data_IF_456035886532
#
_entry.id   IF_456035886532
#
_cell.length_a   1.000
_cell.length_b   1.000
_cell.length_c   1.000
_cell.angle_alpha   90.00
_cell.angle_beta   90.00
_cell.angle_gamma   90.00
#
_symmetry.space_group_name_H-M   'P 1'
#
loop_
_entity.id
_entity.type
_entity.pdbx_description
1 polymer ?
#
# COMPACT_ATOMS: atom_id res chain seq x y z
N UNK A 1 5.69 -8.03 7.76
CA UNK A 1 4.72 -7.63 7.11
C UNK A 1 3.88 -9.03 6.41
N UNK A 2 2.71 -9.00 6.10
CA UNK A 2 2.27 -10.01 6.13
C UNK A 2 1.27 -10.05 4.59
N UNK A 3 1.12 -10.90 3.83
CA UNK A 3 0.51 -10.84 2.69
C UNK A 3 -0.11 -12.37 2.27
N UNK A 4 -0.82 -12.56 1.13
CA UNK A 4 -1.65 -13.85 1.02
C UNK A 4 -1.64 -13.22 -0.49
N UNK A 5 -1.47 -14.01 -1.17
CA UNK A 5 -1.96 -14.28 -2.74
C UNK A 5 -3.32 -14.85 -2.87
N UNK A 6 -4.14 -13.91 -3.57
CA UNK A 6 -5.78 -14.74 -4.18
C UNK A 6 -5.53 -14.43 -5.69
N UNK A 7 -7.06 -15.19 -5.81
CA UNK A 7 -7.42 -14.80 -7.48
C UNK A 7 -8.71 -14.27 -7.65
N UNK A 8 -8.64 -13.17 -8.14
CA UNK A 8 -9.68 -12.11 -8.26
C UNK A 8 -10.63 -12.83 -9.66
N UNK A 9 -11.63 -12.13 -9.71
CA UNK A 9 -12.87 -12.18 -10.78
C UNK A 9 -13.22 -11.18 -10.49
N UNK A 10 -12.74 -10.42 -11.68
CA UNK A 10 -13.44 -9.32 -12.49
C UNK A 10 -14.47 -8.90 -13.33
N UNK A 11 -15.64 -8.05 -13.13
CA UNK A 11 -16.69 -8.18 -13.83
C UNK A 11 -17.01 -7.03 -14.76
N UNK A 12 -17.69 -6.75 -15.63
CA UNK A 12 -17.94 -5.54 -16.58
C UNK A 12 -17.91 -4.27 -15.92
N UNK A 13 -18.90 -4.48 -14.61
CA UNK A 13 -19.09 -3.37 -13.78
C UNK A 13 -18.41 -2.80 -12.89
N UNK A 14 -16.68 -3.01 -13.28
CA UNK A 14 -15.96 -2.61 -12.05
C UNK A 14 -15.93 -3.24 -10.77
N UNK A 15 -16.62 -4.39 -10.93
CA UNK A 15 -16.72 -4.86 -9.70
C UNK A 15 -15.27 -6.26 -9.26
N UNK A 16 -14.79 -6.14 -8.06
CA UNK A 16 -13.76 -6.99 -8.25
C UNK A 16 -13.84 -8.09 -6.30
N UNK A 17 -14.09 -9.06 -6.96
CA UNK A 17 -14.11 -9.82 -6.07
C UNK A 17 -12.89 -10.96 -5.65
N UNK A 18 -12.46 -10.94 -4.64
CA UNK A 18 -11.52 -12.03 -4.48
C UNK A 18 -12.00 -13.14 -4.26
N UNK A 19 -11.19 -14.64 -4.66
CA UNK A 19 -12.23 -15.66 -4.09
C UNK A 19 -11.73 -16.10 -2.84
N UNK A 20 -12.71 -16.94 -2.22
CA UNK A 20 -11.98 -17.48 -1.03
C UNK A 20 -12.63 -16.12 0.44
N UNK A 21 -12.86 -15.58 -0.22
CA UNK A 21 -13.08 -13.96 0.75
C UNK A 21 -14.54 -13.72 0.27
N UNK A 22 -15.38 -13.04 1.46
CA UNK A 22 -16.24 -11.66 1.07
C UNK A 22 -16.12 -10.89 1.05
N UNK A 23 -15.18 -10.25 0.22
CA UNK A 23 -14.20 -8.72 -0.44
C UNK A 23 -15.21 -8.67 -1.72
N UNK A 24 -15.31 -7.35 -1.76
CA UNK A 24 -16.16 -6.96 -2.91
C UNK A 24 -15.99 -5.59 -2.77
N UNK A 25 -15.21 -5.33 -4.05
CA UNK A 25 -14.64 -3.76 -4.29
C UNK A 25 -14.96 -3.25 -5.13
N UNK A 26 -15.61 -1.90 -5.41
CA UNK A 26 -16.07 -1.22 -6.81
C UNK A 26 -15.19 -0.04 -6.70
N UNK A 27 -14.28 -0.44 -7.63
CA UNK A 27 -13.07 0.75 -8.24
C UNK A 27 -12.97 0.56 -9.31
N UNK A 28 -13.19 1.93 -10.30
CA UNK A 28 -12.65 1.97 -11.59
C UNK A 28 -11.41 2.11 -11.88
N UNK A 29 -10.14 2.80 -10.72
CA UNK A 29 -8.65 2.78 -10.77
C UNK A 29 -8.21 1.46 -10.07
N UNK A 30 -9.07 1.06 -9.46
CA UNK A 30 -8.21 -0.75 -9.19
C UNK A 30 -8.74 -1.55 -10.14
N UNK A 31 -9.60 -0.97 -11.20
CA UNK A 31 -10.36 -2.46 -12.18
C UNK A 31 -9.05 -2.26 -13.45
N UNK A 32 -8.84 -0.45 -13.70
CA UNK A 32 -7.66 -0.26 -14.63
C UNK A 32 -6.10 -1.00 -14.29
N UNK A 33 -5.72 -0.66 -13.03
CA UNK A 33 -4.38 -1.55 -12.44
C UNK A 33 -4.32 -2.81 -12.40
N UNK A 34 -5.76 -3.52 -12.28
CA UNK A 34 -5.86 -5.02 -12.08
C UNK A 34 -5.91 -5.69 -13.52
N UNK A 35 -6.31 -4.70 -14.82
CA UNK A 35 -6.35 -5.26 -16.24
C UNK A 35 -5.81 -5.98 -16.49
N UNK A 36 -5.65 -7.07 -16.74
CA UNK A 36 -5.00 -8.30 -17.30
C UNK A 36 -4.45 -9.13 -16.38
N UNK A 37 -4.40 -9.01 -15.08
CA UNK A 37 -4.42 -9.56 -13.91
C UNK A 37 -5.06 -10.66 -13.76
N UNK A 38 -4.44 -11.85 -13.49
CA UNK A 38 -5.68 -13.18 -12.63
C UNK A 38 -5.44 -13.58 -11.15
N UNK A 39 -4.23 -12.69 -10.55
CA UNK A 39 -3.86 -12.70 -9.39
C UNK A 39 -3.62 -11.78 -9.00
N UNK A 40 -3.75 -11.75 -7.19
CA UNK A 40 -3.07 -10.17 -6.80
C UNK A 40 -2.47 -10.65 -5.47
N UNK A 41 -1.75 -9.75 -4.75
CA UNK A 41 -1.27 -9.94 -3.68
C UNK A 41 -2.46 -8.69 -3.03
N UNK A 42 -2.69 -9.60 -1.60
CA UNK A 42 -3.54 -8.48 -0.20
C UNK A 42 -1.88 -8.62 0.72
N UNK A 43 -1.67 -7.33 0.95
CA UNK A 43 -0.80 -6.65 1.85
C UNK A 43 -0.93 -5.97 3.09
N UNK A 44 -0.44 -6.18 4.49
CA UNK A 44 -0.38 -5.66 5.29
C UNK A 44 0.60 -5.53 6.52
N UNK A 45 1.65 -4.63 6.52
CA UNK A 45 2.80 -4.35 7.01
C UNK A 45 2.30 -3.05 8.26
N UNK A 46 3.27 -3.42 9.56
CA UNK A 46 3.90 -2.57 10.08
C UNK A 46 5.14 -2.33 10.90
N UNK A 47 5.34 -0.99 11.41
CA UNK A 47 6.59 -0.99 12.22
C UNK A 47 6.29 -1.90 13.91
N UNK A 48 5.11 -1.80 14.23
CA UNK A 48 5.31 -2.19 15.61
C UNK A 48 4.39 -1.31 16.35
N UNK A 49 4.17 -1.69 17.63
CA UNK A 49 3.55 -0.63 18.49
C UNK A 49 4.36 0.23 19.44
N UNK A 50 5.84 -0.66 19.32
CA UNK A 50 7.11 0.26 19.55
C UNK A 50 7.46 1.36 19.98
N UNK A 51 7.43 1.59 18.20
CA UNK A 51 7.96 3.27 17.61
C UNK A 51 6.70 4.43 17.73
N UNK A 52 5.31 4.05 18.37
CA UNK A 52 4.06 4.80 18.42
C UNK A 52 4.20 5.34 20.26
N UNK A 53 5.07 4.13 20.63
CA UNK A 53 5.09 4.14 22.22
C UNK A 53 6.44 5.82 22.24
N UNK A 54 6.87 4.96 21.99
CA UNK A 54 8.22 6.11 21.87
C UNK A 54 8.12 7.42 21.29
N UNK A 55 7.18 7.62 20.44
CA UNK A 55 7.24 8.77 19.58
C UNK A 55 5.82 9.57 21.05
N UNK A 56 5.14 8.94 21.33
CA UNK A 56 4.07 8.96 22.27
C UNK A 56 4.85 9.89 23.96
N UNK A 57 5.92 8.83 24.06
CA UNK A 57 6.84 9.60 24.97
C UNK A 57 7.71 10.35 24.97
N UNK A 58 7.83 10.75 23.98
CA UNK A 58 8.88 12.35 23.50
C UNK A 58 7.89 13.12 23.49
N UNK A 59 6.63 12.82 22.87
CA UNK A 59 5.70 14.43 22.59
C UNK A 59 5.58 14.88 24.37
N UNK A 60 5.79 14.20 25.26
CA UNK A 60 5.50 14.75 26.43
C UNK A 60 7.12 15.54 27.19
N UNK A 61 7.73 14.98 26.42
CA UNK A 61 9.07 15.71 27.52
C UNK A 61 9.94 16.25 26.17
N UNK A 62 10.16 15.81 24.73
CA UNK A 62 10.61 16.75 23.73
C UNK A 62 10.16 16.80 22.47
N UNK A 63 9.31 17.54 22.07
CA UNK A 63 8.19 17.50 20.93
C UNK A 63 9.25 17.35 19.90
N UNK A 64 10.05 17.96 19.52
CA UNK A 64 11.07 18.00 18.44
C UNK A 64 11.65 16.75 17.86
N UNK A 65 12.21 15.69 18.90
CA UNK A 65 12.75 14.86 18.74
C UNK A 65 11.35 13.77 18.82
N UNK A 66 10.23 14.04 19.18
CA UNK A 66 8.72 13.28 18.61
C UNK A 66 9.05 13.48 17.39
N UNK A 67 8.35 14.45 16.43
CA UNK A 67 8.36 14.94 15.15
C UNK A 67 9.41 14.36 14.50
N UNK A 68 10.76 14.13 14.88
CA UNK A 68 11.63 13.52 14.31
C UNK A 68 11.87 12.15 14.21
N UNK A 69 11.21 11.32 15.09
CA UNK A 69 10.98 10.24 15.30
C UNK A 69 9.83 9.41 14.45
N UNK A 70 8.62 10.21 14.40
CA UNK A 70 7.35 10.62 13.78
C UNK A 70 7.63 10.35 12.15
N UNK A 71 8.71 11.51 11.45
CA UNK A 71 8.56 11.38 10.11
C UNK A 71 9.98 10.37 9.71
N UNK A 72 11.40 9.96 10.35
CA UNK A 72 11.88 8.52 10.31
C UNK A 72 11.05 7.39 10.16
N UNK A 73 9.73 7.19 11.25
CA UNK A 73 9.41 5.81 11.46
C UNK A 73 8.35 5.94 10.01
N UNK A 74 8.01 6.69 9.14
CA UNK A 74 7.11 7.24 8.23
C UNK A 74 7.69 6.78 7.24
N UNK A 75 8.84 7.44 6.76
CA UNK A 75 9.91 6.94 5.93
C UNK A 75 10.44 5.66 5.53
N UNK A 76 10.95 4.78 6.93
CA UNK A 76 10.65 3.70 7.48
C UNK A 76 10.13 2.34 7.00
N UNK A 77 8.52 2.88 7.11
CA UNK A 77 7.34 1.80 7.02
C UNK A 77 7.51 1.85 5.02
N UNK A 78 7.53 2.68 4.49
CA UNK A 78 7.53 3.12 3.14
C UNK A 78 9.16 2.30 2.39
N UNK A 79 10.06 2.43 3.18
CA UNK A 79 10.74 1.62 2.26
C UNK A 79 11.12 0.53 2.52
N UNK A 80 10.31 -0.49 4.15
CA UNK A 80 10.19 -1.17 4.20
C UNK A 80 9.28 -1.96 3.30
N UNK A 81 8.20 -1.51 2.65
CA UNK A 81 7.32 -1.80 1.45
C UNK A 81 7.59 -1.78 0.24
N UNK A 82 8.84 -1.27 0.28
CA UNK A 82 9.44 -1.32 -1.34
C UNK A 82 10.65 -2.27 -1.32
N UNK A 83 11.27 -3.09 0.00
CA UNK A 83 12.25 -4.38 0.40
C UNK A 83 11.26 -5.34 0.33
N UNK A 84 9.88 -5.14 0.75
CA UNK A 84 9.03 -6.60 0.63
C UNK A 84 8.72 -6.69 -0.61
N UNK A 85 8.03 -5.72 -1.29
CA UNK A 85 7.76 -5.83 -2.46
C UNK A 85 8.83 -6.27 -3.55
N UNK A 86 9.73 -5.69 -3.58
CA UNK A 86 10.85 -6.18 -4.55
C UNK A 86 11.27 -7.89 -4.22
N UNK A 87 10.80 -7.77 -3.40
CA UNK A 87 11.41 -10.04 -2.53
C UNK A 87 10.27 -10.75 -3.42
N UNK A 88 9.29 -10.00 -3.30
CA UNK A 88 8.05 -11.16 -4.10
C UNK A 88 7.83 -10.81 -5.16
N UNK A 89 8.53 -9.28 -6.04
CA UNK A 89 8.62 -9.23 -7.17
C UNK A 89 9.72 -10.10 -8.28
N UNK A 90 11.31 -10.57 -6.99
CA UNK A 90 12.20 -11.35 -7.33
C UNK A 90 11.81 -13.00 -7.73
N UNK A 91 10.89 -13.00 -6.50
CA UNK A 91 10.34 -14.61 -6.08
C UNK A 91 9.45 -15.13 -7.85
N UNK A 92 8.40 -13.98 -7.79
CA UNK A 92 7.46 -14.26 -8.79
C UNK A 92 8.13 -13.81 -10.19
N UNK A 93 8.92 -13.17 -10.30
CA UNK A 93 9.84 -13.18 -12.07
C UNK A 93 10.52 -14.80 -12.38
N UNK A 94 10.78 -15.45 -11.16
CA UNK A 94 11.65 -16.67 -11.69
C UNK A 94 10.29 -17.22 -12.03
N UNK A 95 8.88 -17.00 -11.76
CA UNK A 95 7.96 -18.10 -12.53
C UNK A 95 7.44 -17.67 -13.67
N UNK A 96 7.98 -16.07 -13.88
CA UNK A 96 7.70 -15.50 -15.55
C UNK A 96 6.21 -14.62 -14.74
N UNK A 97 6.31 -14.63 -13.71
CA UNK A 97 5.64 -13.50 -13.53
C UNK A 97 5.77 -12.07 -13.08
N UNK A 98 4.95 -10.60 -13.37
CA UNK A 98 5.46 -9.65 -13.44
C UNK A 98 4.41 -8.64 -12.02
N UNK A 99 4.31 -8.09 -11.33
CA UNK A 99 3.93 -7.07 -10.42
C UNK A 99 3.16 -5.74 -10.87
N UNK A 100 1.99 -5.44 -10.57
CA UNK A 100 1.89 -3.98 -10.84
C UNK A 100 2.21 -2.97 -9.21
N UNK A 101 1.98 -2.02 -9.81
CA UNK A 101 1.98 -1.04 -8.49
C UNK A 101 1.26 -1.37 -7.17
N UNK A 102 1.47 -1.03 -5.74
CA UNK A 102 0.73 -0.90 -4.93
C UNK A 102 -0.37 0.00 -5.14
N UNK A 103 -1.88 -0.20 -4.32
CA UNK A 103 -2.51 0.55 -4.69
C UNK A 103 -3.54 0.06 -2.88
N UNK A 104 -3.13 0.82 -2.13
CA UNK A 104 -3.92 1.31 -0.83
C UNK A 104 -5.66 1.95 -0.61
N UNK A 105 -6.18 1.26 0.13
CA UNK A 105 -7.28 1.78 -0.05
C UNK A 105 -7.45 3.28 0.55
N UNK A 106 -8.06 4.13 0.61
CA UNK A 106 -8.52 5.39 0.93
C UNK A 106 -7.42 6.24 0.04
N UNK A 107 -6.93 6.06 -1.23
CA UNK A 107 -6.30 6.62 -2.48
C UNK A 107 -7.47 6.53 -3.91
N UNK A 108 -7.48 7.28 -4.87
CA UNK A 108 -8.26 7.58 -5.49
C UNK A 108 -9.90 7.37 -5.09
N UNK A 109 -10.65 6.48 -6.07
CA UNK A 109 -11.62 5.95 -6.02
C UNK A 109 -11.93 4.53 -4.84
N UNK A 110 -10.88 4.06 -4.56
CA UNK A 110 -10.79 2.93 -3.53
C UNK A 110 -11.44 3.43 -2.29
N UNK A 111 -12.47 3.17 -1.55
CA UNK A 111 -12.83 3.37 -0.29
C UNK A 111 -11.61 2.42 1.05
N UNK A 112 -11.60 3.60 1.84
CA UNK A 112 -10.73 3.43 3.01
C UNK A 112 -10.88 1.97 3.76
N UNK A 113 -12.65 1.61 4.36
CA UNK A 113 -13.24 0.57 4.60
C UNK A 113 -12.70 -0.45 4.47
N UNK A 114 -11.84 -0.57 3.08
CA UNK A 114 -11.32 -2.25 2.76
C UNK A 114 -10.26 -2.67 3.66
N UNK A 115 -9.59 -1.28 3.90
CA UNK A 115 -8.41 -1.46 4.71
C UNK A 115 -8.77 -2.82 6.10
N UNK A 116 -10.46 -2.80 6.71
CA UNK A 116 -10.61 -3.61 7.69
C UNK A 116 -10.61 -4.95 7.54
N UNK A 117 -11.47 -5.19 6.08
CA UNK A 117 -11.58 -6.47 5.15
C UNK A 117 -10.20 -7.33 5.31
N UNK A 118 -9.57 -6.43 4.52
CA UNK A 118 -7.91 -6.86 4.51
C UNK A 118 -7.16 -7.50 5.63
N UNK A 119 -7.47 -6.82 6.88
CA UNK A 119 -6.50 -6.61 8.32
C UNK A 119 -7.45 -8.28 8.68
N UNK A 120 -7.96 -8.37 8.58
CA UNK A 120 -9.06 -9.47 8.98
C UNK A 120 -8.76 -10.67 8.45
N UNK A 121 -8.89 -10.62 6.94
CA UNK A 121 -8.70 -11.70 6.17
C UNK A 121 -6.85 -12.14 6.45
N UNK A 122 -6.32 -11.28 6.89
CA UNK A 122 -4.69 -11.65 6.47
C UNK A 122 -4.37 -12.16 7.88
N UNK A 123 -5.34 -12.02 8.82
CA UNK A 123 -5.39 -12.10 10.46
C UNK A 123 -4.13 -11.19 10.83
N UNK A 124 -4.11 -10.25 10.85
CA UNK A 124 -2.82 -9.15 11.34
C UNK A 124 -2.42 -8.98 12.54
N UNK A 125 -3.85 -9.02 13.08
CA UNK A 125 -3.55 -8.65 14.71
C UNK A 125 -2.63 -9.97 15.75
N UNK A 126 -3.15 -11.01 14.75
CA UNK A 126 -2.38 -11.87 15.47
C UNK A 126 -1.20 -12.33 14.84
N UNK A 127 -0.54 -11.82 14.21
CA UNK A 127 0.10 -12.53 13.07
C UNK A 127 1.61 -11.50 13.65
N UNK A 128 0.61 -9.71 13.39
CA UNK A 128 1.88 -8.72 13.10
C UNK A 128 1.20 -7.24 14.23
N UNK A 129 0.64 -8.18 15.07
CA UNK A 129 -0.39 -6.79 16.23
C UNK A 129 -0.77 -5.43 15.29
N UNK A 130 -1.16 -5.83 14.10
CA UNK A 130 -2.01 -4.75 13.57
C UNK A 130 -3.71 -4.64 13.76
N UNK A 131 -4.07 -3.77 14.04
CA UNK A 131 -5.75 -3.71 13.96
C UNK A 131 -5.75 -2.63 13.80
N UNK A 132 -7.75 -2.37 13.47
CA UNK A 132 -8.01 -1.05 12.66
C UNK A 132 -9.17 -0.31 13.83
N UNK A 133 -9.33 0.40 14.42
CA UNK A 133 -10.70 1.14 14.96
C UNK A 133 -11.91 1.38 14.36
N UNK A 134 -12.91 1.90 15.05
CA UNK A 134 -14.05 1.81 14.30
C UNK A 134 -13.90 2.89 13.53
N UNK A 135 -13.25 4.07 13.86
CA UNK A 135 -13.10 5.14 12.91
C UNK A 135 -12.23 4.97 11.60
N UNK A 136 -11.81 3.82 11.61
CA UNK A 136 -10.82 3.41 10.33
C UNK A 136 -9.43 3.75 10.22
N UNK A 137 -8.91 3.69 11.76
CA UNK A 137 -7.42 4.66 11.85
C UNK A 137 -6.94 3.14 12.21
N UNK A 138 -6.00 3.03 11.69
CA UNK A 138 -4.75 1.38 11.72
C UNK A 138 -4.11 1.74 13.01
N UNK A 139 -4.09 1.11 14.21
CA UNK A 139 -3.27 0.69 14.68
C UNK A 139 -1.93 -0.44 15.08
N UNK A 140 -1.20 -0.33 14.61
CA UNK A 140 -0.45 0.73 14.98
C UNK A 140 -0.32 2.11 13.67
N UNK A 141 0.03 3.39 13.92
CA UNK A 141 -0.20 4.19 12.99
C UNK A 141 0.62 3.65 11.53
N UNK A 142 2.11 3.29 12.11
CA UNK A 142 2.99 3.78 10.88
C UNK A 142 2.94 2.25 10.42
N UNK A 143 1.69 2.01 9.52
CA UNK A 143 1.63 0.88 8.77
C UNK A 143 0.97 1.20 7.52
N UNK A 144 1.03 -0.01 6.45
CA UNK A 144 0.52 -0.13 5.72
C UNK A 144 -0.67 -1.22 4.94
N UNK A 145 -1.17 -1.02 4.45
CA UNK A 145 -2.46 -2.10 3.83
C UNK A 145 -2.43 -1.38 2.18
N UNK A 146 -2.30 -2.66 1.32
CA UNK A 146 -2.14 -2.46 -0.10
C UNK A 146 -2.40 -3.65 -1.21
N UNK A 147 -2.93 -3.91 -2.10
CA UNK A 147 -3.58 -4.87 -2.87
C UNK A 147 -2.20 -4.29 -4.72
N UNK A 148 -1.97 -5.16 -5.07
CA UNK A 148 -1.05 -5.61 -6.15
C UNK A 148 -1.58 -6.48 -6.57
N UNK A 149 -1.23 -6.21 -8.36
CA UNK A 149 -2.03 -7.23 -9.23
C UNK A 149 -0.73 -7.68 -9.84
N UNK A 150 -0.94 -8.85 -9.91
CA UNK A 150 -0.14 -10.20 -10.31
C UNK A 150 -0.52 -10.10 -12.00
N UNK A 151 0.58 -10.34 -12.73
CA UNK A 151 0.27 -10.24 -14.02
C UNK A 151 1.22 -11.06 -14.88
N UNK A 152 1.02 -11.92 -15.87
CA UNK A 152 1.80 -12.59 -17.44
C UNK A 152 3.07 -11.58 -17.95
N UNK A 153 2.30 -10.48 -17.95
CA UNK A 153 2.77 -9.44 -19.14
C UNK A 153 3.79 -8.84 -17.96
N UNK A 154 5.02 -8.13 -18.77
CA UNK A 154 6.18 -7.58 -18.36
C UNK A 154 6.14 -6.29 -18.29
N UNK A 155 4.71 -5.76 -19.23
CA UNK A 155 4.41 -3.97 -19.16
C UNK A 155 3.81 -3.53 -17.82
N UNK A 156 3.43 -4.66 -16.85
CA UNK A 156 2.68 -4.13 -15.46
C UNK A 156 3.28 -2.94 -14.57
N UNK A 157 4.57 -2.71 -14.78
CA UNK A 157 5.14 -2.34 -13.96
C UNK A 157 5.53 -0.61 -14.44
N UNK A 158 4.65 0.16 -13.81
CA UNK A 158 4.00 2.05 -14.87
C UNK A 158 4.81 2.49 -13.50
N UNK A 159 5.41 3.16 -14.02
CA UNK A 159 6.51 4.61 -13.03
C UNK A 159 5.23 5.43 -13.30
N UNK A 160 4.58 5.51 -11.61
CA UNK A 160 3.27 6.52 -11.52
C UNK A 160 4.00 8.06 -11.37
N UNK A 161 3.87 9.16 -12.96
CA UNK A 161 4.50 9.97 -12.56
C UNK A 161 2.51 10.87 -12.18
N UNK A 162 2.94 12.28 -11.70
CA UNK A 162 1.93 13.18 -11.32
C UNK A 162 0.83 13.34 -12.08
N UNK A 163 1.21 13.05 -13.76
CA UNK A 163 0.67 12.94 -14.60
C UNK A 163 -0.46 12.19 -14.65
N UNK A 164 -0.07 11.21 -14.98
CA UNK A 164 -1.22 9.89 -14.52
C UNK A 164 -2.35 9.81 -13.36
N UNK A 165 -2.46 10.77 -12.54
CA UNK A 165 -2.98 10.50 -11.36
C UNK A 165 -4.57 11.46 -11.58
N UNK A 166 -5.21 10.47 -11.49
CA UNK A 166 -7.02 10.76 -11.27
C UNK A 166 -6.91 12.63 -10.68
N UNK A 167 -6.17 12.84 -9.73
CA UNK A 167 -6.35 13.83 -8.93
C UNK A 167 -5.13 15.17 -9.48
N UNK A 168 -4.48 15.03 -10.82
CA UNK A 168 -3.83 15.86 -11.34
C UNK A 168 -4.29 17.60 -10.85
N UNK A 169 -5.71 17.31 -11.30
CA UNK A 169 -5.90 18.77 -12.06
C UNK A 169 -6.37 19.75 -10.50
N UNK A 170 -6.52 19.11 -9.22
CA UNK A 170 -6.56 19.45 -7.89
C UNK A 170 -5.73 19.84 -6.97
N UNK A 171 -4.77 18.61 -7.01
CA UNK A 171 -3.74 17.79 -6.36
C UNK A 171 -2.67 19.51 -5.73
N UNK A 172 -2.58 19.97 -4.05
CA UNK A 172 -1.58 20.72 -3.84
C UNK A 172 -1.10 20.42 -3.80
N UNK A 173 -0.65 19.11 -3.87
CA UNK A 173 0.88 18.45 -3.75
C UNK A 173 1.68 17.44 -4.69
N UNK A 174 0.76 17.96 -6.20
CA UNK A 174 1.72 17.63 -7.50
C UNK A 174 3.42 17.99 -7.47
N UNK A 175 3.49 17.20 -7.80
CA UNK A 175 5.59 17.09 -8.37
C UNK A 175 5.06 17.39 -9.70
N UNK A 176 6.08 18.82 -9.61
CA UNK A 176 6.42 19.27 -11.21
C UNK A 176 6.50 18.14 -11.99
N UNK A 177 6.82 18.41 -13.75
CA UNK A 177 7.16 17.79 -14.88
C UNK A 177 8.88 16.80 -14.74
N UNK A 178 9.21 16.59 -13.74
CA UNK A 178 10.22 16.07 -13.09
C UNK A 178 9.80 15.17 -13.24
N UNK A 179 10.44 14.00 -13.87
CA UNK A 179 10.71 12.36 -14.22
C UNK A 179 11.68 11.41 -13.24
N UNK A 180 12.24 12.33 -12.04
CA UNK A 180 12.98 11.96 -11.43
C UNK A 180 12.06 12.13 -10.13
N UNK A 181 11.43 10.57 -9.73
CA UNK A 181 10.92 9.96 -8.58
C UNK A 181 12.06 10.20 -7.67
N UNK A 182 12.00 10.48 -5.70
CA UNK A 182 12.76 10.71 -4.97
C UNK A 182 14.57 9.81 -4.84
N UNK A 183 15.21 9.70 -5.93
CA UNK A 183 16.27 8.94 -5.90
C UNK A 183 17.67 10.02 -6.43
N UNK A 184 16.75 11.10 -6.48
CA UNK A 184 18.01 12.65 -6.24
C UNK A 184 18.44 13.09 -4.69
N UNK A 185 19.53 12.26 -4.15
CA UNK A 185 20.08 13.04 -3.16
C UNK A 185 20.86 14.48 -3.82
N UNK A 186 20.16 15.39 -3.69
CA UNK A 186 21.06 16.16 -4.21
C UNK A 186 22.61 16.48 -4.07
N UNK A 187 23.42 15.95 -3.82
CA UNK A 187 25.04 16.04 -3.73
C UNK A 187 24.98 17.54 -4.40
N UNK A 188 25.52 18.49 -3.43
CA UNK A 188 25.99 19.66 -3.43
C UNK A 188 27.27 19.58 -3.84
#
# INVERSE_FOLDING_TARGET
>A
GVYSILKEKIDDSYQIKFKDSNISIKSKDLYKLLGGCRQCILLSTTLGIDIEKQIKINSYSNLTKSIIIDACATTAIEEFCDILQSNIEDELRKEGKYITNRYSPGYGDLPIDINEDIINLLNTSNKIGLTITKDKIMIPRKSVVAIIGISENKSTYKQKSCLECSNYNTCKYKKGDDNYGCKGIHKK
#
